data_IF_417959544050
#
_entry.id   IF_417959544050
#
_cell.length_a   1.000
_cell.length_b   1.000
_cell.length_c   1.000
_cell.angle_alpha   90.00
_cell.angle_beta   90.00
_cell.angle_gamma   90.00
#
_symmetry.space_group_name_H-M   'P 1'
#
loop_
_entity.id
_entity.type
_entity.pdbx_description
1 polymer ?
2 non-polymer ?
3 water ?
#
# COMPACT_ATOMS: atom_id res chain seq x y z
N UNK A 1 9.94 8.57 -11.14
CA UNK A 1 9.49 7.72 -12.30
C UNK A 1 8.77 6.44 -11.89
N UNK A 2 7.99 5.91 -12.83
CA UNK A 2 7.05 4.81 -12.58
C UNK A 2 7.70 3.49 -12.12
N UNK A 3 9.02 3.37 -12.29
CA UNK A 3 9.76 2.17 -11.86
C UNK A 3 10.35 2.34 -10.45
N UNK A 4 9.77 3.25 -9.66
CA UNK A 4 10.25 3.51 -8.30
C UNK A 4 9.10 3.84 -7.35
N UNK A 5 7.99 3.12 -7.52
CA UNK A 5 6.79 3.35 -6.74
C UNK A 5 6.48 2.11 -5.90
N UNK A 6 6.20 2.34 -4.62
CA UNK A 6 5.89 1.27 -3.69
C UNK A 6 4.50 1.46 -3.10
N UNK A 7 3.90 0.37 -2.66
CA UNK A 7 2.65 0.44 -1.93
C UNK A 7 2.77 -0.36 -0.63
N UNK A 8 2.15 0.14 0.44
CA UNK A 8 2.12 -0.60 1.70
C UNK A 8 0.72 -0.65 2.30
N UNK A 9 0.32 -1.85 2.71
CA UNK A 9 -0.93 -2.07 3.39
C UNK A 9 -0.66 -2.14 4.88
N UNK A 10 -1.20 -1.18 5.61
CA UNK A 10 -0.88 -1.01 7.02
C UNK A 10 -1.93 -1.70 7.89
N UNK A 11 -1.46 -2.58 8.79
CA UNK A 11 -2.33 -3.25 9.76
C UNK A 11 -2.07 -2.78 11.20
N UNK A 12 -0.96 -2.06 11.39
CA UNK A 12 -0.60 -1.46 12.68
C UNK A 12 0.43 -0.34 12.48
N UNK A 13 0.23 0.83 13.12
CA UNK A 13 -0.91 1.23 13.95
C UNK A 13 -2.10 1.60 13.06
N UNK A 14 -3.29 1.18 13.47
CA UNK A 14 -4.52 1.40 12.70
C UNK A 14 -5.62 1.90 13.64
N UNK A 15 -6.50 2.76 13.13
CA UNK A 15 -7.61 3.27 13.92
C UNK A 15 -8.65 2.17 14.17
N UNK A 16 -9.07 2.03 15.42
CA UNK A 16 -10.15 1.11 15.76
C UNK A 16 -11.47 1.86 15.65
N UNK A 17 -12.57 1.15 15.90
CA UNK A 17 -13.92 1.72 15.79
C UNK A 17 -14.10 2.92 16.71
N UNK A 18 -13.41 2.88 17.85
CA UNK A 18 -13.39 3.98 18.82
C UNK A 18 -12.14 4.82 18.58
N UNK A 19 -11.32 4.33 17.61
CA UNK A 19 -10.09 4.99 17.13
C UNK A 19 -9.12 5.55 18.39
N UNK A 20 -9.10 4.95 19.64
CA UNK A 20 -7.90 3.87 19.77
C UNK A 20 -7.11 3.25 18.60
N UNK A 21 -5.85 2.95 18.90
CA UNK A 21 -4.97 2.24 17.99
C UNK A 21 -5.14 0.74 18.16
N UNK A 22 -5.41 0.06 17.04
CA UNK A 22 -5.55 -1.39 17.01
C UNK A 22 -4.58 -2.00 16.01
N UNK A 23 -4.48 -3.33 16.04
CA UNK A 23 -3.67 -4.09 15.10
C UNK A 23 -4.58 -5.10 14.39
N UNK A 24 -4.78 -4.92 13.09
CA UNK A 24 -5.75 -5.74 12.36
C UNK A 24 -5.16 -7.04 11.79
N UNK A 25 -6.02 -8.05 11.66
CA UNK A 25 -5.66 -9.26 10.94
C UNK A 25 -5.49 -8.94 9.45
N UNK A 26 -4.58 -9.63 8.79
CA UNK A 26 -4.38 -9.48 7.35
C UNK A 26 -5.42 -10.36 6.67
N UNK A 27 -6.29 -9.76 5.84
CA UNK A 27 -7.20 -10.60 5.06
C UNK A 27 -6.41 -11.13 3.87
N UNK A 28 -6.44 -12.46 3.71
CA UNK A 28 -5.64 -13.15 2.70
C UNK A 28 -5.79 -12.58 1.30
N UNK A 29 -7.03 -12.29 0.90
CA UNK A 29 -7.30 -11.74 -0.43
C UNK A 29 -6.61 -10.40 -0.70
N UNK A 30 -6.40 -9.60 0.34
CA UNK A 30 -5.67 -8.32 0.21
C UNK A 30 -4.25 -8.50 -0.30
N UNK A 31 -3.63 -9.61 0.07
CA UNK A 31 -2.26 -9.87 -0.36
C UNK A 31 -2.24 -10.14 -1.86
N UNK A 32 -3.04 -11.11 -2.31
CA UNK A 32 -3.15 -11.47 -3.73
C UNK A 32 -3.68 -10.32 -4.59
N UNK A 33 -4.70 -9.62 -4.07
CA UNK A 33 -5.43 -8.62 -4.83
C UNK A 33 -4.54 -7.42 -5.16
N UNK A 34 -3.93 -6.85 -4.13
CA UNK A 34 -3.12 -5.65 -4.31
C UNK A 34 -1.76 -5.97 -4.96
N UNK A 35 -1.26 -7.19 -4.76
CA UNK A 35 -0.08 -7.65 -5.50
C UNK A 35 -0.32 -7.66 -7.01
N UNK A 36 -1.47 -8.16 -7.44
CA UNK A 36 -1.84 -8.14 -8.86
C UNK A 36 -1.94 -6.72 -9.42
N UNK A 37 -2.53 -5.81 -8.64
CA UNK A 37 -2.64 -4.40 -9.06
C UNK A 37 -1.24 -3.78 -9.18
N UNK A 38 -0.41 -4.00 -8.15
CA UNK A 38 0.95 -3.49 -8.17
C UNK A 38 1.72 -4.05 -9.37
N UNK A 39 1.56 -5.35 -9.63
CA UNK A 39 2.27 -6.00 -10.74
C UNK A 39 1.83 -5.47 -12.11
N UNK A 40 0.52 -5.32 -12.27
CA UNK A 40 -0.08 -4.77 -13.50
C UNK A 40 0.48 -3.39 -13.86
N UNK A 41 0.68 -2.54 -12.85
CA UNK A 41 1.17 -1.17 -13.06
C UNK A 41 2.69 -1.03 -12.87
N UNK A 42 3.37 -2.18 -12.79
CA UNK A 42 4.84 -2.22 -12.68
C UNK A 42 5.42 -1.45 -11.49
N UNK A 43 4.74 -1.52 -10.35
CA UNK A 43 5.26 -0.97 -9.10
C UNK A 43 6.44 -1.83 -8.64
N UNK A 44 7.30 -1.25 -7.81
CA UNK A 44 8.53 -1.92 -7.42
C UNK A 44 8.33 -2.93 -6.28
N UNK A 45 7.43 -2.61 -5.36
CA UNK A 45 7.19 -3.45 -4.20
C UNK A 45 5.86 -3.19 -3.52
N UNK A 46 5.37 -4.24 -2.86
CA UNK A 46 4.15 -4.19 -2.08
C UNK A 46 4.48 -4.73 -0.69
N UNK A 47 4.43 -3.84 0.30
CA UNK A 47 4.69 -4.23 1.68
C UNK A 47 3.41 -4.55 2.45
N UNK A 48 3.44 -5.68 3.14
CA UNK A 48 2.40 -6.05 4.10
C UNK A 48 2.98 -5.79 5.47
N UNK A 49 2.38 -4.84 6.17
CA UNK A 49 2.92 -4.36 7.43
C UNK A 49 2.02 -4.83 8.57
N UNK A 50 2.56 -5.70 9.42
CA UNK A 50 1.83 -6.22 10.57
C UNK A 50 2.80 -6.65 11.68
N UNK A 51 2.51 -6.23 12.91
CA UNK A 51 3.33 -6.59 14.07
C UNK A 51 2.79 -7.81 14.82
N UNK A 52 1.78 -8.47 14.23
CA UNK A 52 1.21 -9.68 14.81
C UNK A 52 1.91 -10.91 14.24
N UNK A 53 2.64 -11.62 15.11
CA UNK A 53 3.40 -12.79 14.66
C UNK A 53 2.52 -13.89 14.04
N UNK A 54 1.29 -14.05 14.53
CA UNK A 54 0.33 -14.99 13.91
C UNK A 54 -0.01 -14.60 12.46
N UNK A 55 -0.11 -13.30 12.19
CA UNK A 55 -0.35 -12.79 10.83
C UNK A 55 0.87 -12.94 9.94
N UNK A 56 2.04 -12.59 10.49
CA UNK A 56 3.33 -12.75 9.79
C UNK A 56 3.57 -14.21 9.39
N UNK A 57 3.19 -15.13 10.28
CA UNK A 57 3.31 -16.56 10.01
C UNK A 57 2.36 -17.00 8.88
N UNK A 58 1.08 -16.66 9.00
CA UNK A 58 0.09 -16.96 7.95
C UNK A 58 0.52 -16.41 6.58
N UNK A 59 0.94 -15.15 6.52
CA UNK A 59 1.39 -14.55 5.26
C UNK A 59 2.65 -15.22 4.68
N UNK A 60 3.65 -15.49 5.54
CA UNK A 60 4.87 -16.19 5.11
C UNK A 60 4.60 -17.57 4.53
N UNK A 61 3.74 -18.33 5.21
CA UNK A 61 3.38 -19.68 4.76
C UNK A 61 2.66 -19.60 3.42
N UNK A 62 1.70 -18.69 3.33
CA UNK A 62 0.97 -18.45 2.09
C UNK A 62 1.91 -18.05 0.94
N UNK A 63 2.86 -17.17 1.23
CA UNK A 63 3.82 -16.72 0.23
C UNK A 63 4.66 -17.88 -0.33
N UNK A 64 5.20 -18.74 0.53
CA UNK A 64 5.99 -19.87 0.02
C UNK A 64 5.17 -20.98 -0.66
N UNK A 65 3.92 -21.16 -0.25
CA UNK A 65 3.02 -22.06 -0.97
C UNK A 65 2.90 -21.61 -2.43
N UNK A 66 2.63 -20.32 -2.63
CA UNK A 66 2.43 -19.78 -3.97
C UNK A 66 3.72 -19.44 -4.71
N UNK A 67 4.82 -19.25 -3.98
CA UNK A 67 6.10 -18.88 -4.60
C UNK A 67 7.08 -20.05 -4.78
N UNK A 68 6.99 -21.04 -3.90
CA UNK A 68 7.89 -22.20 -3.90
C UNK A 68 7.14 -23.54 -3.98
N UNK A 69 6.01 -23.63 -3.27
CA UNK A 69 5.25 -24.87 -3.15
C UNK A 69 4.39 -25.23 -4.36
N UNK A 70 3.40 -26.09 -4.13
CA UNK A 70 2.50 -26.56 -5.19
C UNK A 70 1.78 -25.41 -5.91
N UNK A 71 1.41 -24.39 -5.14
CA UNK A 71 0.78 -23.18 -5.69
C UNK A 71 1.55 -22.53 -6.83
N UNK A 72 2.88 -22.57 -6.74
CA UNK A 72 3.76 -22.01 -7.77
C UNK A 72 3.77 -22.81 -9.08
N UNK A 73 3.13 -23.98 -9.08
CA UNK A 73 3.11 -24.83 -10.28
C UNK A 73 1.73 -25.05 -10.89
N UNK A 74 0.69 -24.40 -10.35
CA UNK A 74 -0.65 -24.49 -10.95
C UNK A 74 -1.39 -23.15 -11.09
N UNK A 75 -0.80 -22.09 -10.54
CA UNK A 75 -0.95 -20.75 -11.11
C UNK A 75 0.34 -20.55 -12.00
N UNK A 76 0.94 -19.33 -11.98
CA UNK A 76 1.54 -18.55 -13.03
C UNK A 76 0.93 -17.29 -13.84
N UNK A 77 0.10 -16.42 -13.20
CA UNK A 77 0.65 -15.49 -12.14
C UNK A 77 -0.09 -15.21 -10.95
N UNK A 78 -0.14 -16.22 -10.06
CA UNK A 78 -0.20 -15.93 -8.66
C UNK A 78 1.24 -15.59 -8.23
N UNK A 79 2.18 -16.49 -8.52
CA UNK A 79 3.59 -16.35 -8.12
C UNK A 79 4.30 -15.14 -8.73
N UNK A 80 3.96 -14.82 -9.98
CA UNK A 80 4.52 -13.67 -10.68
C UNK A 80 4.17 -12.37 -9.96
N UNK A 81 2.89 -12.20 -9.63
CA UNK A 81 2.45 -11.02 -8.90
C UNK A 81 2.95 -11.00 -7.46
N UNK A 82 3.02 -12.17 -6.83
CA UNK A 82 3.41 -12.28 -5.42
C UNK A 82 4.90 -12.06 -5.14
N UNK A 83 5.73 -12.07 -6.18
CA UNK A 83 7.17 -11.81 -6.05
C UNK A 83 7.43 -10.39 -5.52
N UNK A 84 6.48 -9.49 -5.75
CA UNK A 84 6.58 -8.10 -5.32
C UNK A 84 6.36 -7.92 -3.82
N UNK A 85 5.78 -8.94 -3.17
CA UNK A 85 5.34 -8.84 -1.77
C UNK A 85 6.51 -9.01 -0.79
N UNK A 86 6.59 -8.10 0.17
CA UNK A 86 7.53 -8.19 1.28
C UNK A 86 6.78 -7.96 2.59
N UNK A 87 7.06 -8.80 3.57
CA UNK A 87 6.50 -8.66 4.91
C UNK A 87 7.41 -7.83 5.78
N UNK A 88 6.83 -6.86 6.49
CA UNK A 88 7.57 -6.06 7.46
C UNK A 88 6.73 -5.86 8.71
N UNK A 89 7.37 -5.75 9.87
CA UNK A 89 6.65 -5.63 11.13
C UNK A 89 6.10 -4.23 11.41
N UNK A 90 6.79 -3.19 10.93
CA UNK A 90 6.44 -1.79 11.21
C UNK A 90 6.67 -0.93 9.99
N UNK A 91 5.98 0.21 9.95
CA UNK A 91 6.17 1.19 8.89
C UNK A 91 7.63 1.64 8.83
N UNK A 92 8.23 1.86 9.99
CA UNK A 92 9.64 2.25 10.07
C UNK A 92 10.55 1.24 9.35
N UNK A 93 10.21 -0.04 9.45
CA UNK A 93 10.98 -1.10 8.76
C UNK A 93 10.84 -1.03 7.25
N UNK A 94 9.65 -0.63 6.80
CA UNK A 94 9.41 -0.38 5.39
C UNK A 94 10.28 0.79 4.92
N UNK A 95 10.20 1.91 5.63
CA UNK A 95 10.99 3.10 5.29
C UNK A 95 12.48 2.79 5.25
N UNK A 96 12.95 2.02 6.22
CA UNK A 96 14.35 1.60 6.31
C UNK A 96 14.76 0.71 5.12
N UNK A 97 13.86 -0.18 4.71
CA UNK A 97 14.11 -1.09 3.58
C UNK A 97 14.24 -0.33 2.25
N UNK A 98 13.30 0.58 1.99
CA UNK A 98 13.31 1.42 0.79
C UNK A 98 14.57 2.31 0.75
N UNK A 99 14.95 2.87 1.90
CA UNK A 99 16.20 3.62 2.00
C UNK A 99 17.42 2.77 1.63
N UNK A 100 17.45 1.52 2.09
CA UNK A 100 18.53 0.59 1.71
C UNK A 100 18.53 0.29 0.22
N UNK A 101 17.33 0.09 -0.33
CA UNK A 101 17.17 -0.25 -1.74
C UNK A 101 17.45 0.94 -2.66
N UNK A 102 16.96 2.12 -2.26
CA UNK A 102 16.96 3.30 -3.13
C UNK A 102 18.02 4.34 -2.77
N UNK A 103 18.67 4.17 -1.62
CA UNK A 103 19.68 5.11 -1.14
C UNK A 103 19.09 6.34 -0.46
N UNK A 104 17.78 6.31 -0.25
CA UNK A 104 17.01 7.49 0.10
C UNK A 104 15.64 7.09 0.65
N UNK A 105 15.21 7.74 1.73
CA UNK A 105 13.87 7.53 2.27
C UNK A 105 12.80 8.05 1.31
N UNK A 106 11.65 7.34 1.19
CA UNK A 106 10.66 7.72 0.18
C UNK A 106 9.79 8.92 0.54
N UNK A 107 9.20 9.55 -0.47
CA UNK A 107 8.06 10.45 -0.27
C UNK A 107 6.85 9.60 0.10
N UNK A 108 6.17 9.98 1.17
CA UNK A 108 5.03 9.23 1.68
C UNK A 108 3.71 9.88 1.27
N UNK A 109 2.86 9.09 0.62
CA UNK A 109 1.53 9.49 0.21
C UNK A 109 0.48 8.79 1.08
N UNK A 110 -0.19 9.59 1.91
CA UNK A 110 -1.26 9.16 2.80
C UNK A 110 -2.54 9.12 1.99
N UNK A 111 -3.37 8.11 2.23
CA UNK A 111 -4.66 8.00 1.54
C UNK A 111 -5.79 7.86 2.55
N UNK A 112 -6.93 8.45 2.23
CA UNK A 112 -8.10 8.44 3.11
C UNK A 112 -9.35 8.88 2.36
N UNK A 113 -10.47 8.21 2.64
CA UNK A 113 -11.78 8.65 2.17
C UNK A 113 -12.20 9.97 2.80
N UNK A 114 -11.61 10.28 3.95
CA UNK A 114 -11.99 11.46 4.74
C UNK A 114 -11.15 12.69 4.37
N UNK A 115 -11.85 13.74 3.94
CA UNK A 115 -11.21 14.98 3.50
C UNK A 115 -10.37 15.63 4.60
N UNK A 116 -9.10 15.85 4.29
CA UNK A 116 -8.18 16.54 5.18
C UNK A 116 -7.86 17.92 4.64
N UNK A 117 -7.45 18.80 5.54
CA UNK A 117 -6.80 20.05 5.20
C UNK A 117 -5.47 19.76 4.50
N UNK A 118 -5.08 20.64 3.58
CA UNK A 118 -3.75 20.59 2.95
C UNK A 118 -3.42 19.27 2.23
N UNK A 119 -4.34 18.82 1.38
CA UNK A 119 -4.10 17.62 0.58
C UNK A 119 -3.72 18.00 -0.86
N UNK A 120 -3.33 17.00 -1.66
CA UNK A 120 -3.04 17.22 -3.08
C UNK A 120 -4.02 16.46 -3.97
N UNK A 121 -4.22 16.96 -5.19
CA UNK A 121 -5.07 16.26 -6.14
C UNK A 121 -4.27 15.11 -6.73
N UNK A 122 -4.96 14.20 -7.41
CA UNK A 122 -4.28 13.11 -8.12
C UNK A 122 -3.43 13.62 -9.29
N UNK A 123 -3.86 14.71 -9.92
CA UNK A 123 -3.07 15.39 -10.96
C UNK A 123 -1.75 15.90 -10.38
N UNK A 124 -1.83 16.53 -9.21
CA UNK A 124 -0.66 17.00 -8.46
C UNK A 124 0.24 15.84 -8.02
N UNK A 125 -0.37 14.73 -7.61
CA UNK A 125 0.36 13.52 -7.25
C UNK A 125 1.08 12.90 -8.44
N UNK A 126 0.39 12.84 -9.58
CA UNK A 126 0.96 12.32 -10.82
C UNK A 126 2.19 13.14 -11.21
N UNK A 127 2.04 14.46 -11.15
CA UNK A 127 3.13 15.38 -11.46
C UNK A 127 4.37 15.09 -10.61
N UNK A 128 4.18 14.95 -9.30
CA UNK A 128 5.27 14.61 -8.38
C UNK A 128 6.00 13.34 -8.84
N UNK A 129 5.24 12.28 -9.12
CA UNK A 129 5.83 10.99 -9.53
C UNK A 129 6.59 11.10 -10.86
N UNK A 130 6.07 11.91 -11.78
CA UNK A 130 6.73 12.17 -13.08
C UNK A 130 8.07 12.89 -12.90
N UNK A 131 8.05 13.96 -12.11
CA UNK A 131 9.18 14.88 -11.98
C UNK A 131 10.25 14.46 -10.97
N UNK A 132 9.89 13.58 -10.04
CA UNK A 132 10.81 13.19 -8.96
C UNK A 132 11.80 12.09 -9.35
N UNK A 133 12.93 12.08 -8.66
CA UNK A 133 13.88 10.97 -8.69
C UNK A 133 13.84 10.21 -7.37
N UNK A 134 13.02 10.70 -6.44
CA UNK A 134 12.83 10.05 -5.15
C UNK A 134 11.89 8.84 -5.28
N UNK A 135 12.12 7.79 -4.46
CA UNK A 135 11.10 6.73 -4.36
C UNK A 135 9.81 7.28 -3.75
N UNK A 136 8.68 6.71 -4.16
CA UNK A 136 7.37 7.10 -3.64
C UNK A 136 6.73 5.89 -2.96
N UNK A 137 6.11 6.13 -1.81
CA UNK A 137 5.43 5.08 -1.05
C UNK A 137 4.00 5.51 -0.79
N UNK A 138 3.06 4.74 -1.34
CA UNK A 138 1.64 4.95 -1.16
C UNK A 138 1.17 4.11 0.04
N UNK A 139 0.57 4.78 1.03
CA UNK A 139 0.12 4.09 2.22
C UNK A 139 -1.37 3.86 2.15
N UNK A 140 -1.75 2.62 2.46
CA UNK A 140 -3.15 2.21 2.50
C UNK A 140 -3.50 1.66 3.86
N UNK A 141 -4.68 2.02 4.35
CA UNK A 141 -5.12 1.59 5.67
C UNK A 141 -6.02 0.37 5.67
N UNK A 142 -6.26 -0.14 6.88
CA UNK A 142 -7.24 -1.18 7.15
C UNK A 142 -8.06 -0.68 8.35
N UNK A 143 -8.91 -1.54 8.90
CA UNK A 143 -9.74 -1.17 10.06
C UNK A 143 -10.55 0.07 9.76
N UNK A 144 -10.40 1.10 10.59
CA UNK A 144 -11.11 2.37 10.41
C UNK A 144 -10.20 3.49 9.89
N UNK A 145 -9.09 3.10 9.27
CA UNK A 145 -8.27 4.05 8.52
C UNK A 145 -6.91 4.27 9.13
N UNK A 146 -6.05 4.98 8.40
CA UNK A 146 -4.71 5.31 8.88
C UNK A 146 -4.77 6.34 10.01
N UNK A 147 -3.99 6.13 11.09
CA UNK A 147 -4.05 7.01 12.25
C UNK A 147 -3.28 8.32 12.11
N UNK A 148 -3.55 9.27 13.01
CA UNK A 148 -2.88 10.57 13.01
C UNK A 148 -1.36 10.49 13.10
N UNK A 149 -0.83 9.54 13.87
CA UNK A 149 0.62 9.36 13.98
C UNK A 149 1.29 9.05 12.63
N UNK A 150 0.56 8.39 11.74
CA UNK A 150 1.04 8.14 10.38
C UNK A 150 0.79 9.37 9.48
N UNK A 151 -0.37 10.01 9.65
CA UNK A 151 -0.65 11.31 9.02
C UNK A 151 0.47 12.31 9.28
N UNK A 152 0.94 12.35 10.53
CA UNK A 152 1.97 13.31 10.94
C UNK A 152 3.32 13.15 10.26
N UNK A 153 3.63 11.93 9.82
CA UNK A 153 4.89 11.65 9.14
C UNK A 153 4.76 11.54 7.61
N UNK A 154 3.55 11.75 7.09
CA UNK A 154 3.32 11.69 5.64
C UNK A 154 3.70 13.01 4.96
N UNK A 155 4.39 12.92 3.83
CA UNK A 155 4.79 14.11 3.07
C UNK A 155 3.60 14.72 2.35
N UNK A 156 2.74 13.86 1.81
CA UNK A 156 1.58 14.28 1.04
C UNK A 156 0.36 13.45 1.43
N UNK A 157 -0.80 14.11 1.45
CA UNK A 157 -2.07 13.43 1.59
C UNK A 157 -2.74 13.61 0.26
N UNK A 158 -3.02 12.50 -0.41
CA UNK A 158 -3.83 12.51 -1.61
C UNK A 158 -5.26 12.78 -1.21
N UNK A 159 -5.95 13.62 -1.99
CA UNK A 159 -7.36 13.89 -1.78
C UNK A 159 -8.14 12.58 -1.81
N UNK A 160 -9.31 12.55 -1.15
CA UNK A 160 -10.13 11.35 -1.23
C UNK A 160 -10.60 11.09 -2.66
N UNK A 161 -10.72 9.82 -3.01
CA UNK A 161 -11.44 9.42 -4.21
C UNK A 161 -12.89 9.77 -3.98
N UNK A 162 -13.52 10.39 -4.98
CA UNK A 162 -14.94 10.73 -4.95
C UNK A 162 -15.35 11.49 -3.69
N UNK A 163 -14.57 12.52 -3.36
CA UNK A 163 -14.79 13.37 -2.18
C UNK A 163 -16.13 14.10 -2.17
N UNK A 164 -16.65 14.43 -3.35
CA UNK A 164 -17.93 15.15 -3.46
C UNK A 164 -19.16 14.23 -3.58
N UNK A 165 -18.93 12.92 -3.56
CA UNK A 165 -20.04 11.96 -3.59
C UNK A 165 -20.70 11.87 -2.22
N UNK A 166 -21.91 11.32 -2.17
CA UNK A 166 -22.59 11.12 -0.88
C UNK A 166 -22.10 9.87 -0.15
N UNK A 167 -21.29 9.07 -0.84
CA UNK A 167 -20.70 7.85 -0.29
C UNK A 167 -19.37 7.64 -1.02
N UNK A 168 -18.29 7.46 -0.26
CA UNK A 168 -16.98 7.15 -0.84
C UNK A 168 -16.15 6.17 0.00
N UNK A 169 -16.83 5.33 0.78
CA UNK A 169 -16.15 4.33 1.61
C UNK A 169 -15.85 3.06 0.83
N UNK A 170 -14.75 3.12 0.08
CA UNK A 170 -14.31 2.00 -0.75
C UNK A 170 -13.54 0.97 0.07
N UNK A 171 -13.51 -0.27 -0.41
CA UNK A 171 -12.57 -1.25 0.11
C UNK A 171 -11.17 -0.75 -0.21
N UNK A 172 -10.19 -1.28 0.51
CA UNK A 172 -8.80 -0.93 0.30
C UNK A 172 -8.28 -1.47 -1.04
N UNK A 173 -8.85 -2.59 -1.49
CA UNK A 173 -8.50 -3.20 -2.78
C UNK A 173 -8.98 -2.34 -3.95
N UNK A 174 -10.22 -1.86 -3.87
CA UNK A 174 -10.79 -0.95 -4.85
C UNK A 174 -10.10 0.42 -4.83
N UNK A 175 -9.87 0.96 -3.63
CA UNK A 175 -9.12 2.21 -3.46
C UNK A 175 -7.72 2.12 -4.05
N UNK A 176 -6.97 1.07 -3.69
CA UNK A 176 -5.62 0.87 -4.22
C UNK A 176 -5.63 0.85 -5.75
N UNK A 177 -6.58 0.12 -6.33
CA UNK A 177 -6.70 0.00 -7.78
C UNK A 177 -6.86 1.36 -8.44
N UNK A 178 -7.76 2.17 -7.88
CA UNK A 178 -8.09 3.49 -8.41
C UNK A 178 -6.93 4.46 -8.22
N UNK A 179 -6.38 4.51 -7.00
CA UNK A 179 -5.22 5.35 -6.68
C UNK A 179 -4.08 5.09 -7.67
N UNK A 180 -3.73 3.81 -7.84
CA UNK A 180 -2.65 3.41 -8.73
C UNK A 180 -2.95 3.75 -10.20
N UNK A 181 -4.17 3.49 -10.66
CA UNK A 181 -4.57 3.91 -12.01
C UNK A 181 -4.51 5.42 -12.25
N UNK A 182 -4.97 6.21 -11.28
CA UNK A 182 -4.90 7.67 -11.38
C UNK A 182 -3.46 8.20 -11.40
N UNK A 183 -2.58 7.57 -10.63
CA UNK A 183 -1.19 8.03 -10.54
C UNK A 183 -0.31 7.51 -11.68
N UNK A 184 -0.54 6.26 -12.08
CA UNK A 184 0.29 5.61 -13.11
C UNK A 184 -0.44 5.55 -14.45
N UNK A 185 -1.69 5.08 -14.44
CA UNK A 185 -2.50 5.02 -15.66
C UNK A 185 -1.85 4.25 -16.79
N UNK A 186 -2.12 4.66 -18.02
CA UNK A 186 -1.63 3.96 -19.20
C UNK A 186 -0.29 4.53 -19.69
N UNK A 187 0.59 4.78 -18.74
CA UNK A 187 1.92 5.29 -19.02
C UNK A 187 2.97 4.20 -18.87
N UNK A 188 3.80 4.04 -19.89
CA UNK A 188 4.75 2.93 -19.99
C UNK A 188 6.19 3.42 -20.18
X LIG B 1 -13.64 -2.01 5.69
X LIG B 1 -13.13 -1.60 4.38
X LIG B 1 -12.42 -2.76 3.67
X LIG B 1 -12.94 -3.88 3.70
X LIG B 1 -11.34 -2.64 3.07
X LIG B 1 -12.27 -0.33 4.48
X LIG B 1 -11.19 -0.32 5.56
X LIG B 1 -9.95 1.01 5.42
X LIG B 1 -10.81 2.38 6.23
X LIG B 1 -10.04 1.51 3.69
X LIG B 1 -8.70 2.04 3.20
X LIG B 1 -8.74 2.16 1.79
X LIG B 1 -8.40 3.44 3.72
X LIG B 1 -7.58 3.42 4.86
X LIG B 1 -7.72 4.14 2.56
X LIG B 1 -6.34 3.86 2.50
X LIG B 1 -8.37 3.47 1.38
X LIG B 1 -9.58 4.19 0.92
X LIG B 1 -10.88 3.78 1.04
X LIG B 1 -11.68 4.70 0.45
X LIG B 1 -10.90 5.68 -0.05
X LIG B 1 -11.18 6.85 -0.74
X LIG B 1 -12.44 7.19 -1.03
X LIG B 1 -10.14 7.66 -1.15
X LIG B 1 -8.83 7.34 -0.85
X LIG B 1 -8.55 6.18 -0.16
X LIG B 1 -9.58 5.37 0.23
#
# INVERSE_FOLDING_TARGET
MLEKVYVALIHYPIKGKDGSIISTAVTNLDVHDIARTARTYNLKGYYIVTNLRAQQDMVSKMLKFWREGFGSRYNPSRAESLKLVKLKSYLEDVLEDIESVEGERPLIFFTSAKKRENDISFEEGRRIIIETEKPVLILLGTGWGLPDEILEISDYVLEPIRAQSDFNHLSVRAAAAIIIDRLIGENYARRD
SAM N CA C O OXT CB CG SD CE C5' C4' O4' C3' O3' C2' O2' C1' N9 C8 N7 C5 C6 N6 N1 C2 N3 C4
#
